data_IF_776946792879
#
_entry.id   IF_776946792879
#
_cell.length_a   1.000
_cell.length_b   1.000
_cell.length_c   1.000
_cell.angle_alpha   90.00
_cell.angle_beta   90.00
_cell.angle_gamma   90.00
#
_symmetry.space_group_name_H-M   'P 1'
#
loop_
_entity.id
_entity.type
_entity.pdbx_description
1 polymer ?
#
# COMPACT_ATOMS: atom_id res chain seq x y z
N UNK A 1 24.82 15.87 -3.36
CA UNK A 1 24.63 14.63 -2.57
C UNK A 1 25.77 13.76 -2.47
N UNK A 2 25.86 12.94 -1.77
CA UNK A 2 26.76 11.70 -1.68
C UNK A 2 25.75 10.49 -2.23
N UNK A 3 26.60 9.17 -3.17
CA UNK A 3 26.07 8.90 -3.81
C UNK A 3 25.04 7.70 -2.23
N UNK A 4 24.97 8.11 -1.11
CA UNK A 4 23.36 7.34 -0.12
C UNK A 4 22.68 8.10 -0.75
N UNK A 5 22.94 9.38 -0.59
CA UNK A 5 21.55 10.62 -0.42
C UNK A 5 20.63 10.74 -1.61
N UNK A 6 19.61 10.71 -1.49
CA UNK A 6 18.51 11.43 -2.17
C UNK A 6 18.82 13.38 -2.53
N UNK A 7 18.95 13.70 -3.84
CA UNK A 7 19.21 15.08 -3.80
C UNK A 7 17.12 15.57 -4.31
N UNK A 8 16.97 16.50 -3.34
CA UNK A 8 15.55 16.97 -3.68
C UNK A 8 15.41 17.56 -5.04
N UNK A 9 14.48 18.33 -5.79
CA UNK A 9 13.97 18.64 -6.89
C UNK A 9 14.61 20.51 -6.26
N UNK A 10 14.02 20.86 -4.78
CA UNK A 10 14.83 22.15 -4.92
C UNK A 10 16.51 21.95 -4.50
N UNK A 11 17.44 21.48 -4.91
CA UNK A 11 18.50 20.93 -4.89
C UNK A 11 19.24 20.46 -3.84
N UNK A 12 18.53 20.09 -2.14
CA UNK A 12 18.69 19.88 -0.70
C UNK A 12 18.99 18.13 -1.27
N UNK A 13 20.14 18.26 0.28
CA UNK A 13 20.26 16.61 0.18
C UNK A 13 19.35 15.87 1.37
N UNK A 14 18.86 14.73 1.33
CA UNK A 14 18.34 13.96 2.16
C UNK A 14 18.86 12.60 2.30
N UNK A 15 18.62 11.57 3.09
CA UNK A 15 19.37 10.45 3.24
C UNK A 15 18.83 9.87 2.43
N UNK A 16 19.10 8.63 1.68
CA UNK A 16 18.27 7.62 0.90
C UNK A 16 17.51 7.10 0.96
N UNK A 17 17.81 6.60 2.41
CA UNK A 17 16.33 5.75 3.10
C UNK A 17 15.28 7.13 3.53
N UNK A 18 15.10 8.61 3.52
CA UNK A 18 14.44 9.33 3.99
C UNK A 18 13.44 9.88 2.40
N UNK A 19 13.25 9.03 1.38
CA UNK A 19 12.72 8.92 0.29
C UNK A 19 11.76 7.92 0.21
N UNK A 20 10.58 8.37 0.10
CA UNK A 20 9.59 7.98 0.32
C UNK A 20 9.23 7.09 1.56
N UNK A 21 9.24 7.66 2.77
CA UNK A 21 9.36 7.24 4.15
C UNK A 21 7.99 7.78 4.83
N UNK A 22 7.29 8.57 4.12
CA UNK A 22 5.93 9.16 3.98
C UNK A 22 6.05 10.20 5.26
N UNK A 23 7.59 10.91 5.38
CA UNK A 23 7.87 11.73 6.14
C UNK A 23 8.09 13.00 5.02
N UNK A 24 7.91 14.63 5.12
CA UNK A 24 8.36 15.60 4.27
C UNK A 24 10.11 16.05 4.46
N UNK A 25 11.07 14.81 4.00
CA UNK A 25 12.16 15.66 4.19
C UNK A 25 12.63 16.32 3.13
N UNK A 26 12.73 16.58 2.11
CA UNK A 26 12.40 17.63 1.12
C UNK A 26 11.74 18.96 1.56
N UNK A 27 11.96 20.39 1.43
CA UNK A 27 11.35 21.63 1.37
C UNK A 27 10.13 21.71 0.39
N UNK A 28 10.33 20.93 -1.05
CA UNK A 28 9.54 20.55 -2.01
C UNK A 28 8.43 19.69 -1.81
N UNK A 29 9.08 18.56 -0.63
CA UNK A 29 8.27 17.32 -0.68
C UNK A 29 8.69 16.18 -1.69
N UNK A 30 10.15 16.50 -2.43
CA UNK A 30 10.00 15.68 -3.57
C UNK A 30 10.66 14.79 -3.77
N UNK A 31 11.00 14.46 -2.25
CA UNK A 31 11.27 13.00 -1.54
C UNK A 31 10.23 12.06 -1.26
N UNK A 32 8.74 12.66 -1.30
CA UNK A 32 7.56 12.17 -1.33
C UNK A 32 6.84 12.25 -2.86
N UNK A 33 7.12 12.88 -3.74
CA UNK A 33 6.87 13.10 -4.95
C UNK A 33 7.52 11.96 -6.29
N UNK A 34 6.08 11.45 -6.84
CA UNK A 34 6.86 10.20 -7.97
C UNK A 34 7.43 9.37 -7.18
N UNK A 35 7.49 8.73 -5.62
CA UNK A 35 7.40 7.85 -5.17
C UNK A 35 6.68 6.70 -5.82
N UNK A 36 7.60 5.42 -7.30
CA UNK A 36 6.71 4.54 -7.49
C UNK A 36 7.36 3.50 -6.23
N UNK A 37 5.66 3.30 -5.72
CA UNK A 37 6.17 1.74 -4.48
C UNK A 37 6.58 0.87 -4.88
N UNK A 38 7.46 -0.23 -4.16
CA UNK A 38 7.91 -1.44 -4.71
C UNK A 38 7.05 -2.24 -5.22
N UNK A 39 7.96 -2.74 -6.34
CA UNK A 39 6.75 -4.09 -7.12
C UNK A 39 5.72 -4.79 -6.01
N UNK A 40 5.74 -5.08 -5.41
CA UNK A 40 5.23 -5.71 -3.84
C UNK A 40 4.14 -4.53 -2.84
N UNK A 41 3.77 -2.74 -3.49
CA UNK A 41 3.17 -2.25 -2.74
C UNK A 41 2.24 -1.57 -4.16
N UNK A 42 1.67 -1.26 -3.06
CA UNK A 42 0.15 -0.63 -4.14
C UNK A 42 0.52 1.32 -3.71
N UNK A 43 0.54 1.77 -4.66
CA UNK A 43 0.58 3.27 -4.61
C UNK A 43 -1.26 3.63 -4.31
N UNK A 44 -1.16 4.69 -3.55
CA UNK A 44 -2.24 5.28 -3.60
C UNK A 44 -2.72 6.54 -4.01
N UNK A 45 -3.85 6.69 -4.51
CA UNK A 45 -3.90 8.17 -5.00
C UNK A 45 -3.16 9.62 -4.24
N UNK A 46 -3.48 9.49 -3.42
CA UNK A 46 -2.21 9.65 -2.05
C UNK A 46 -1.17 9.97 -2.15
N UNK A 47 -0.38 9.33 -3.01
CA UNK A 47 0.92 9.01 -3.00
C UNK A 47 1.49 8.26 -2.27
N UNK A 48 0.61 7.34 -0.56
CA UNK A 48 1.13 6.73 0.06
C UNK A 48 1.39 5.10 -0.36
N UNK A 49 2.45 4.72 -0.01
CA UNK A 49 2.65 3.35 -0.52
C UNK A 49 2.20 2.18 1.01
N UNK A 50 1.34 1.48 0.42
CA UNK A 50 0.62 0.28 1.42
C UNK A 50 1.53 -1.13 0.89
N UNK A 51 2.06 -1.60 2.18
CA UNK A 51 2.81 -3.21 1.55
C UNK A 51 2.01 -4.08 1.07
N UNK A 52 1.99 -5.05 0.73
CA UNK A 52 1.26 -5.87 -0.27
C UNK A 52 0.92 -6.64 1.22
N UNK A 53 1.06 -6.95 2.13
CA UNK A 53 0.31 -7.58 3.65
C UNK A 53 -0.75 -6.99 3.94
N UNK A 54 -0.44 -5.45 3.82
CA UNK A 54 -1.84 -4.63 3.96
C UNK A 54 -2.79 -4.11 2.75
N UNK A 55 -2.70 -5.02 1.76
CA UNK A 55 -3.68 -5.41 0.23
C UNK A 55 -4.75 -6.11 0.58
N UNK A 56 -6.15 -5.39 0.63
CA UNK A 56 -6.98 -6.65 1.09
C UNK A 56 -7.37 -7.14 2.14
N UNK A 57 -6.65 -6.18 3.38
CA UNK A 57 -6.48 -6.92 4.87
C UNK A 57 -7.83 -6.70 5.01
N UNK A 58 -8.59 -5.62 4.90
CA UNK A 58 -10.22 -5.27 5.53
C UNK A 58 -10.02 -4.30 5.98
N UNK A 59 -8.87 -3.56 6.39
CA UNK A 59 -8.53 -2.60 6.67
C UNK A 59 -8.53 -1.45 5.63
N UNK A 60 -9.10 -0.01 5.68
CA UNK A 60 -8.38 1.06 4.33
C UNK A 60 -7.11 1.57 5.17
N UNK A 61 -6.25 1.52 4.47
CA UNK A 61 -4.88 2.01 4.83
C UNK A 61 -4.88 3.28 3.95
N UNK A 62 -5.14 3.08 2.54
CA UNK A 62 -5.63 3.88 1.53
C UNK A 62 -6.80 5.15 2.10
N UNK A 63 -6.79 6.66 1.42
CA UNK A 63 -8.17 7.04 1.80
C UNK A 63 -9.25 7.06 0.79
N UNK A 64 -9.03 5.91 -0.06
CA UNK A 64 -10.33 5.99 -0.59
C UNK A 64 -10.27 4.72 -0.90
N UNK A 65 -9.46 3.73 0.01
CA UNK A 65 -9.83 2.28 -0.08
C UNK A 65 -9.24 1.79 -1.25
N UNK A 66 -8.14 2.12 -1.82
CA UNK A 66 -7.92 1.60 -2.71
C UNK A 66 -6.87 0.22 -2.95
N UNK A 67 -6.30 -0.11 -1.74
CA UNK A 67 -5.91 -1.42 -1.20
C UNK A 67 -6.71 -2.10 -1.08
N UNK A 68 -8.14 -1.76 -0.69
CA UNK A 68 -9.40 -2.52 -0.79
C UNK A 68 -10.39 -3.01 -2.00
N UNK A 69 -10.21 -1.76 -3.29
CA UNK A 69 -11.00 -1.88 -4.25
C UNK A 69 -10.14 -2.17 -5.70
N UNK A 70 -9.17 -2.98 -5.61
CA UNK A 70 -8.67 -3.64 -6.41
C UNK A 70 -8.52 -4.78 -6.22
N UNK A 71 -9.16 -5.28 -5.17
CA UNK A 71 -9.07 -7.17 -4.78
C UNK A 71 -9.81 -7.78 -6.04
N UNK A 72 -10.66 -7.51 -7.24
CA UNK A 72 -11.59 -8.08 -7.83
C UNK A 72 -10.92 -8.78 -8.91
N UNK A 73 -9.43 -9.00 -8.99
CA UNK A 73 -9.03 -10.37 -9.49
C UNK A 73 -8.25 -11.48 -8.56
N UNK A 74 -8.48 -11.36 -7.28
CA UNK A 74 -8.40 -12.02 -6.37
C UNK A 74 -9.71 -12.58 -5.07
N UNK A 75 -10.67 -12.00 -5.57
CA UNK A 75 -11.98 -11.91 -5.10
C UNK A 75 -12.18 -13.10 -5.88
N UNK A 76 -12.89 -14.32 -5.84
CA UNK A 76 -13.41 -15.47 -6.05
C UNK A 76 -15.42 -14.71 -6.00
N UNK A 77 -16.05 -14.86 -6.99
CA UNK A 77 -17.35 -14.92 -7.21
C UNK A 77 -18.37 -14.90 -6.17
N UNK A 78 -17.77 -14.62 -5.01
CA UNK A 78 -18.75 -14.89 -3.42
C UNK A 78 -18.18 -13.69 -2.75
N UNK A 79 -17.26 -12.65 -3.04
CA UNK A 79 -16.56 -11.52 -2.66
C UNK A 79 -15.48 -11.66 -1.78
N UNK A 80 -15.03 -12.06 -1.52
CA UNK A 80 -14.14 -12.50 -0.41
C UNK A 80 -12.94 -12.90 -1.56
N UNK A 81 -11.59 -12.67 -0.71
CA UNK A 81 -10.14 -13.01 -1.00
C UNK A 81 -9.82 -14.69 -1.81
N UNK A 82 -9.07 -15.09 -2.24
CA UNK A 82 -9.25 -16.14 -2.54
C UNK A 82 -8.67 -16.95 -1.37
N UNK A 83 -7.90 -16.63 -0.17
CA UNK A 83 -7.59 -17.21 1.13
C UNK A 83 -8.62 -17.08 1.87
N UNK A 84 -9.78 -16.20 2.01
CA UNK A 84 -10.99 -16.54 2.55
C UNK A 84 -12.42 -16.57 1.70
N UNK A 85 -13.05 -17.78 2.73
CA UNK A 85 -14.40 -18.78 3.00
C UNK A 85 -15.13 -17.25 2.94
N UNK A 86 -16.46 -17.34 2.29
CA UNK A 86 -17.47 -16.43 2.39
C UNK A 86 -18.49 -17.52 3.23
N UNK A 87 -18.98 -16.84 4.52
CA UNK A 87 -20.30 -17.48 5.21
C UNK A 87 -21.05 -16.64 4.70
N UNK A 88 -22.53 -17.52 4.77
CA UNK A 88 -23.97 -17.39 4.21
C UNK A 88 -24.45 -16.36 4.66
N UNK A 89 -23.77 -15.59 6.27
CA UNK A 89 -23.85 -14.04 6.04
C UNK A 89 -23.70 -12.90 5.70
N UNK A 90 -22.25 -13.31 4.59
CA UNK A 90 -22.00 -12.21 4.34
C UNK A 90 -20.57 -11.81 4.91
N UNK A 91 -19.78 -12.56 5.72
CA UNK A 91 -18.51 -12.52 6.24
C UNK A 91 -17.58 -13.23 5.92
N UNK A 92 -16.74 -12.58 5.39
CA UNK A 92 -15.49 -13.17 5.06
C UNK A 92 -14.48 -13.67 6.25
N UNK A 93 -14.17 -14.70 5.88
CA UNK A 93 -13.40 -15.42 6.96
C UNK A 93 -12.32 -16.36 6.64
N UNK A 94 -10.93 -16.80 7.27
CA UNK A 94 -9.72 -17.21 6.56
C UNK A 94 -10.16 -18.55 6.47
N UNK A 95 -9.62 -19.60 4.87
CA UNK A 95 -10.01 -20.97 5.10
C UNK A 95 -9.66 -21.76 6.12
N UNK A 96 -9.19 -21.64 6.67
CA UNK A 96 -8.06 -21.99 8.20
C UNK A 96 -9.33 -21.82 9.25
N UNK A 97 -10.01 -20.98 9.41
CA UNK A 97 -11.05 -21.21 10.33
C UNK A 97 -12.80 -21.45 10.02
N UNK A 98 -12.24 -21.93 8.36
CA UNK A 98 -14.28 -22.44 7.99
C UNK A 98 -13.43 -23.69 9.03
N UNK A 99 -14.59 -24.22 10.12
CA UNK A 99 -15.18 -25.39 11.06
C UNK A 99 -14.29 -25.90 11.19
N UNK A 100 -13.57 -26.17 12.84
CA UNK A 100 -13.22 -27.29 12.86
C UNK A 100 -14.50 -28.32 13.98
#
# INVERSE_FOLDING_TARGET
CASYEFQCASGHCISGSSRCDSDYNCMDRSDEDGCKCFTNELTCSSGRCVPSINLCDGVKDCEHGLDELRCGELISSGGCIKSQFSCPDGTCVPWSSTCN
#
